data_IF_448609331410
#
_entry.id   IF_448609331410
#
_cell.length_a   1.000
_cell.length_b   1.000
_cell.length_c   1.000
_cell.angle_alpha   90.00
_cell.angle_beta   90.00
_cell.angle_gamma   90.00
#
_symmetry.space_group_name_H-M   'P 1'
#
loop_
_entity.id
_entity.type
_entity.pdbx_description
1 polymer ?
#
# COMPACT_ATOMS: atom_id res chain seq x y z
N UNK A 1 14.40 5.85 31.95
CA UNK A 1 15.37 5.98 31.17
C UNK A 1 14.31 5.19 29.88
N UNK A 2 14.47 5.59 28.50
CA UNK A 2 13.48 6.19 27.35
C UNK A 2 13.78 5.74 26.85
N UNK A 3 12.67 4.48 26.32
CA UNK A 3 12.70 3.62 25.48
C UNK A 3 11.96 4.11 24.35
N UNK A 4 11.23 5.10 24.28
CA UNK A 4 10.55 5.74 23.33
C UNK A 4 11.48 6.08 21.54
N UNK A 5 12.89 6.12 21.98
CA UNK A 5 13.85 6.24 20.62
C UNK A 5 14.22 5.15 19.84
N UNK A 6 13.25 3.77 19.78
CA UNK A 6 13.81 2.38 19.57
C UNK A 6 12.62 2.56 18.27
N UNK A 7 12.12 3.10 17.93
CA UNK A 7 11.20 3.02 16.58
C UNK A 7 11.53 4.02 15.54
N UNK A 8 12.07 3.90 14.05
CA UNK A 8 12.12 4.97 13.50
C UNK A 8 11.29 5.74 13.09
N UNK A 9 11.93 6.83 13.92
CA UNK A 9 10.80 8.22 13.92
C UNK A 9 10.62 8.96 12.62
N UNK A 10 9.81 9.05 12.05
CA UNK A 10 10.12 10.01 10.67
C UNK A 10 9.81 11.17 11.35
N UNK A 11 9.07 11.39 11.99
CA UNK A 11 8.86 12.71 12.31
C UNK A 11 10.27 13.77 13.13
N UNK A 12 11.14 12.71 13.56
CA UNK A 12 12.79 13.65 14.07
C UNK A 12 13.11 14.51 12.52
N UNK A 13 12.62 13.94 11.19
CA UNK A 13 12.84 15.08 10.41
C UNK A 13 12.18 16.39 10.12
N UNK A 14 11.63 16.71 11.04
CA UNK A 14 10.86 17.96 11.49
C UNK A 14 11.14 18.54 11.87
N UNK A 15 11.15 20.00 12.15
CA UNK A 15 11.52 21.29 12.56
C UNK A 15 10.72 22.48 12.57
N UNK A 16 10.54 23.60 13.69
CA UNK A 16 9.48 24.45 13.58
C UNK A 16 9.61 25.32 12.04
N UNK A 17 11.09 25.12 11.47
CA UNK A 17 10.42 25.69 9.99
C UNK A 17 10.46 24.88 8.72
N UNK A 18 9.44 23.53 9.52
CA UNK A 18 9.13 22.80 8.55
C UNK A 18 7.97 23.85 7.87
N UNK A 19 7.67 23.97 6.39
CA UNK A 19 6.53 24.60 5.89
C UNK A 19 5.65 23.52 5.41
N UNK A 20 5.99 22.30 5.15
CA UNK A 20 4.93 21.58 4.39
C UNK A 20 5.80 19.87 4.64
N UNK A 21 4.66 19.17 4.51
CA UNK A 21 4.54 18.14 4.98
C UNK A 21 3.35 17.06 4.26
N UNK A 22 3.89 16.04 3.48
CA UNK A 22 2.81 15.51 3.05
C UNK A 22 3.87 14.00 3.16
N UNK A 23 2.46 12.73 3.86
CA UNK A 23 2.51 11.73 4.13
C UNK A 23 1.47 10.82 3.80
N UNK A 24 2.03 9.25 3.39
CA UNK A 24 1.34 8.23 3.43
C UNK A 24 1.85 7.24 4.68
N UNK A 25 0.68 6.89 5.05
CA UNK A 25 1.57 6.01 6.45
C UNK A 25 -0.04 5.18 6.55
N UNK A 26 0.14 3.64 7.53
CA UNK A 26 -0.79 3.10 7.91
C UNK A 26 -1.08 1.40 7.03
N UNK A 27 -0.58 2.01 5.91
CA UNK A 27 -0.59 0.43 5.50
C UNK A 27 0.51 -0.64 5.45
N UNK A 28 1.56 -0.52 6.32
CA UNK A 28 2.43 -1.52 7.12
C UNK A 28 1.93 -1.61 8.18
N UNK A 29 1.55 -0.99 9.03
CA UNK A 29 0.64 -1.03 10.22
C UNK A 29 -0.27 -2.01 10.46
N UNK A 30 -1.16 -1.94 9.27
CA UNK A 30 -2.47 -3.12 8.98
C UNK A 30 -1.71 -4.57 8.77
N UNK A 31 -0.22 -4.30 7.77
CA UNK A 31 0.23 -5.61 8.06
C UNK A 31 0.02 -5.70 6.02
N UNK A 32 -0.67 -4.75 5.25
CA UNK A 32 -1.14 -5.30 4.46
C UNK A 32 0.01 -5.96 2.76
N UNK A 33 1.42 -5.64 3.08
CA UNK A 33 2.17 -6.49 1.99
C UNK A 33 2.11 -8.07 2.68
N UNK A 34 1.89 -8.28 3.59
CA UNK A 34 1.85 -9.76 4.52
C UNK A 34 0.43 -10.46 3.68
N UNK A 35 -0.53 -9.70 4.16
CA UNK A 35 -2.29 -10.04 3.33
C UNK A 35 -2.30 -10.01 2.19
N UNK A 36 -1.15 -9.35 0.93
CA UNK A 36 -1.42 -9.60 -0.15
C UNK A 36 -0.11 -10.78 -0.86
N UNK A 37 0.61 -11.15 0.25
CA UNK A 37 1.47 -12.40 -0.07
C UNK A 37 0.51 -13.44 -0.11
N UNK A 38 -0.14 -13.28 1.11
CA UNK A 38 -1.34 -14.49 1.41
C UNK A 38 -1.97 -15.00 0.25
N UNK A 39 -2.90 -13.45 -0.30
CA UNK A 39 -4.30 -13.46 -1.08
C UNK A 39 -3.78 -13.85 -2.16
N UNK A 40 -2.58 -13.93 -2.74
CA UNK A 40 -1.46 -13.90 -3.96
C UNK A 40 -1.76 -15.72 -3.91
N UNK A 41 -1.73 -16.57 -2.72
CA UNK A 41 -1.33 -18.07 -2.84
C UNK A 41 -2.68 -18.76 -3.49
N UNK A 42 -2.79 -19.81 -3.79
CA UNK A 42 -3.66 -20.55 -4.86
C UNK A 42 -5.01 -20.42 -3.62
N UNK A 43 -6.40 -19.91 -3.57
CA UNK A 43 -7.25 -20.36 -2.54
C UNK A 43 -7.58 -21.38 -1.81
N UNK A 44 -7.15 -22.83 -2.37
CA UNK A 44 -6.93 -23.51 -1.36
C UNK A 44 -6.03 -24.21 -0.73
N UNK A 45 -5.11 -23.06 -0.70
CA UNK A 45 -3.53 -23.12 0.18
C UNK A 45 -3.94 -21.55 0.91
N UNK A 46 -4.33 -20.78 0.62
CA UNK A 46 -4.53 -19.54 1.24
C UNK A 46 -5.37 -19.08 2.31
N UNK A 47 -5.06 -18.36 3.57
CA UNK A 47 -6.47 -17.99 4.15
C UNK A 47 -6.59 -16.62 4.28
N UNK A 48 -6.79 -16.20 2.57
CA UNK A 48 -6.70 -14.57 2.40
C UNK A 48 -8.40 -13.91 2.85
N UNK A 49 -9.13 -14.49 3.85
CA UNK A 49 -10.16 -14.06 3.81
C UNK A 49 -9.75 -13.63 5.31
N UNK A 50 -9.05 -14.63 6.36
CA UNK A 50 -8.51 -14.64 7.43
C UNK A 50 -7.50 -13.36 7.63
N UNK A 51 -6.71 -13.20 6.90
CA UNK A 51 -5.69 -12.22 6.73
C UNK A 51 -6.40 -10.46 6.78
N UNK A 52 -7.26 -10.98 5.97
CA UNK A 52 -8.17 -9.40 5.31
C UNK A 52 -8.56 -9.24 6.64
N UNK A 53 -9.23 -9.96 7.39
CA UNK A 53 -10.15 -10.04 8.87
C UNK A 53 -8.68 -9.85 9.77
N UNK A 54 -7.64 -9.70 9.65
CA UNK A 54 -7.05 -9.55 10.75
C UNK A 54 -6.36 -7.79 10.21
N UNK A 55 -6.49 -7.80 9.06
CA UNK A 55 -5.93 -6.28 8.74
C UNK A 55 -6.96 -5.16 9.27
N UNK A 56 -8.16 -5.61 9.05
CA UNK A 56 -9.34 -4.34 8.94
C UNK A 56 -9.62 -4.48 10.77
N UNK A 57 -9.39 -5.74 11.51
CA UNK A 57 -9.38 -5.25 13.26
C UNK A 57 -7.95 -4.85 13.11
N UNK A 58 -7.02 -4.33 12.84
CA UNK A 58 -5.88 -3.83 13.00
C UNK A 58 -6.17 -2.13 12.66
N UNK A 59 -6.97 -2.27 11.35
CA UNK A 59 -7.14 -0.47 10.72
C UNK A 59 -8.26 -0.19 11.96
N UNK A 60 -9.28 -0.63 12.34
CA UNK A 60 -10.17 0.05 13.40
C UNK A 60 -9.86 -0.28 14.43
N UNK A 61 -8.98 -0.99 15.00
CA UNK A 61 -8.90 -0.98 16.75
C UNK A 61 -7.36 -0.35 17.24
N UNK A 62 -6.29 -0.31 16.11
CA UNK A 62 -5.12 -0.21 16.66
C UNK A 62 -4.72 1.52 15.91
N UNK A 63 -4.65 1.22 14.92
CA UNK A 63 -4.29 2.36 14.05
C UNK A 63 -4.32 3.72 14.46
N UNK A 64 -6.05 3.82 14.79
CA UNK A 64 -6.48 5.02 14.99
C UNK A 64 -5.57 6.09 16.13
N UNK A 65 -5.35 4.91 17.19
CA UNK A 65 -4.40 5.44 17.94
C UNK A 65 -2.95 5.79 17.62
N UNK A 66 -2.49 5.06 16.99
CA UNK A 66 -1.12 5.22 16.16
C UNK A 66 -0.81 6.56 15.30
N UNK A 67 -1.77 6.87 14.80
CA UNK A 67 -1.85 7.97 13.46
C UNK A 67 -2.57 8.98 14.79
N UNK A 68 -3.29 9.15 15.60
CA UNK A 68 -3.16 10.57 16.42
C UNK A 68 -2.10 10.63 17.64
N UNK A 69 -1.07 9.21 17.69
CA UNK A 69 0.25 10.13 18.45
C UNK A 69 0.72 10.01 17.35
N UNK A 70 1.13 9.78 16.27
CA UNK A 70 2.18 10.68 14.59
C UNK A 70 1.98 11.65 14.59
N UNK A 71 0.35 12.10 14.30
CA UNK A 71 0.24 13.50 13.72
C UNK A 71 0.33 14.43 15.27
N UNK A 72 0.14 14.09 16.27
CA UNK A 72 -0.04 14.83 17.90
C UNK A 72 1.77 14.58 17.41
N UNK A 73 2.53 13.78 17.18
CA UNK A 73 3.79 14.39 16.88
C UNK A 73 4.60 15.29 15.39
N UNK A 74 3.71 15.05 14.64
CA UNK A 74 3.93 16.21 13.93
C UNK A 74 3.55 17.64 14.11
N UNK A 75 2.76 17.38 14.75
CA UNK A 75 1.83 19.20 15.01
C UNK A 75 2.83 19.99 15.51
N UNK A 76 3.34 18.86 16.64
CA UNK A 76 4.38 19.33 17.93
C UNK A 76 5.85 20.09 17.33
N UNK A 77 6.03 18.88 15.97
CA UNK A 77 7.40 19.48 15.90
C UNK A 77 7.53 20.60 14.35
N UNK A 78 6.14 20.56 14.15
CA UNK A 78 6.07 21.65 12.86
C UNK A 78 4.74 22.28 13.18
N UNK A 79 4.66 22.97 13.92
CA UNK A 79 3.50 24.24 14.39
C UNK A 79 2.88 24.76 12.75
N UNK A 80 3.72 25.25 12.11
CA UNK A 80 3.13 26.32 11.01
C UNK A 80 3.04 25.25 9.60
N UNK A 81 3.66 23.70 9.38
CA UNK A 81 3.39 23.02 8.63
C UNK A 81 1.98 22.88 8.11
N UNK A 82 1.86 23.20 6.68
CA UNK A 82 0.87 22.61 6.00
C UNK A 82 1.21 21.27 5.96
N UNK A 83 -0.02 20.29 6.18
CA UNK A 83 0.02 18.71 6.29
C UNK A 83 -0.70 18.45 5.54
N UNK A 84 -0.50 17.34 4.43
CA UNK A 84 -1.84 16.63 3.59
C UNK A 84 -1.10 14.99 3.95
N UNK A 85 -2.26 14.83 4.27
CA UNK A 85 -1.81 12.99 4.27
C UNK A 85 -2.90 12.18 2.99
N UNK A 86 -2.06 11.42 2.60
CA UNK A 86 -2.11 11.21 1.05
C UNK A 86 -2.91 9.62 1.28
N UNK A 87 -4.23 9.48 0.93
CA UNK A 87 -5.12 7.87 0.77
C UNK A 87 -4.19 7.17 0.07
N UNK A 88 -4.90 5.48 -0.24
CA UNK A 88 -4.29 4.59 -1.25
C UNK A 88 -5.75 4.05 -2.36
N UNK A 89 -4.71 4.14 -3.13
CA UNK A 89 -6.18 3.50 -4.38
C UNK A 89 -6.93 2.19 -3.96
N UNK A 90 -7.67 2.14 -4.33
CA UNK A 90 -8.36 0.38 -4.92
C UNK A 90 -6.89 -0.48 -5.69
N UNK A 91 -6.76 -1.61 -5.70
CA UNK A 91 -5.69 -1.88 -6.42
C UNK A 91 -6.44 -3.13 -7.38
N UNK A 92 -7.54 -3.18 -7.45
CA UNK A 92 -7.70 -3.86 -8.06
C UNK A 92 -9.26 -3.90 -9.01
N UNK A 93 -9.57 -4.36 -10.21
CA UNK A 93 -10.86 -4.12 -10.72
C UNK A 93 -11.49 -5.63 -11.41
N UNK A 94 -11.36 -6.86 -10.66
CA UNK A 94 -11.91 -7.88 -10.76
C UNK A 94 -10.83 -8.83 -11.67
N UNK A 95 -9.75 -8.14 -12.29
CA UNK A 95 -8.53 -9.33 -13.20
C UNK A 95 -7.48 -9.55 -12.25
N UNK A 96 -7.41 -10.74 -12.16
CA UNK A 96 -5.67 -11.13 -12.16
C UNK A 96 -5.16 -11.55 -13.52
N UNK A 97 -4.06 -11.10 -13.63
CA UNK A 97 -3.61 -11.22 -15.12
C UNK A 97 -2.06 -11.31 -14.80
N UNK A 98 -1.59 -11.20 -13.11
CA UNK A 98 0.07 -12.05 -14.02
C UNK A 98 0.07 -13.73 -13.19
N UNK A 99 0.89 -14.19 -14.23
CA UNK A 99 0.98 -15.50 -14.24
C UNK A 99 1.32 -16.34 -12.74
N UNK A 100 1.74 -15.39 -11.85
CA UNK A 100 2.02 -15.98 -10.69
C UNK A 100 1.50 -15.80 -9.10
N UNK A 101 0.33 -15.41 -9.52
CA UNK A 101 -0.88 -15.32 -8.18
C UNK A 101 -1.96 -15.59 -8.69
N UNK A 102 -3.42 -15.71 -7.42
CA UNK A 102 -4.38 -16.39 -7.56
C UNK A 102 -5.36 -15.45 -7.32
N UNK A 103 -5.66 -14.10 -7.28
CA UNK A 103 -6.28 -13.67 -6.50
C UNK A 103 -7.71 -13.71 -7.23
N UNK A 104 -8.72 -14.12 -5.85
CA UNK A 104 -10.40 -14.06 -6.50
C UNK A 104 -11.07 -12.88 -6.85
N UNK A 105 -11.64 -12.95 -7.40
CA UNK A 105 -12.54 -11.11 -7.83
C UNK A 105 -13.31 -10.80 -6.48
N UNK A 106 -13.81 -11.51 -5.79
CA UNK A 106 -14.15 -11.46 -4.17
C UNK A 106 -13.25 -11.14 -3.55
N UNK A 107 -11.79 -11.97 -3.33
CA UNK A 107 -10.90 -11.67 -2.45
C UNK A 107 -10.65 -9.62 -2.45
N UNK A 108 -10.35 -9.82 -4.32
CA UNK A 108 -10.23 -8.46 -4.91
C UNK A 108 -10.85 -7.54 -4.44
N UNK A 109 -12.57 -7.87 -4.46
CA UNK A 109 -13.63 -6.67 -3.62
C UNK A 109 -13.29 -6.06 -1.75
N UNK A 110 -13.21 -7.27 -1.34
CA UNK A 110 -12.51 -7.33 -0.05
C UNK A 110 -11.37 -6.35 0.31
N UNK A 111 -9.69 -6.69 -0.57
CA UNK A 111 -8.72 -5.68 -0.31
C UNK A 111 -9.62 -4.29 -0.68
N UNK A 112 -9.90 -4.08 -1.89
CA UNK A 112 -10.47 -3.32 -2.07
C UNK A 112 -10.99 -1.95 -1.08
N UNK A 113 -11.91 -2.60 -0.19
CA UNK A 113 -12.95 -2.79 0.78
C UNK A 113 -12.07 -2.09 1.93
N UNK A 114 -10.65 -3.27 2.09
CA UNK A 114 -9.53 -2.99 3.25
C UNK A 114 -9.08 -1.43 3.03
N UNK A 115 -9.07 -1.05 1.60
CA UNK A 115 -8.16 0.12 1.29
C UNK A 115 -8.90 1.41 1.82
N UNK A 116 -10.71 1.21 1.12
CA UNK A 116 -11.27 2.37 1.96
C UNK A 116 -11.66 1.94 2.87
N UNK A 117 -11.60 1.60 3.86
CA UNK A 117 -11.52 1.34 5.29
C UNK A 117 -9.95 1.92 6.21
N UNK A 118 -9.06 1.76 5.30
CA UNK A 118 -7.83 2.88 6.15
C UNK A 118 -8.08 4.31 5.25
N UNK A 119 -8.73 4.28 4.05
CA UNK A 119 -8.88 5.96 3.65
C UNK A 119 -9.95 6.71 4.55
N UNK A 120 -10.99 6.06 4.73
CA UNK A 120 -11.71 6.34 5.82
C UNK A 120 -11.16 6.59 7.31
N UNK A 121 -10.06 6.03 8.18
CA UNK A 121 -9.31 5.90 9.57
C UNK A 121 -8.30 7.15 9.29
N UNK A 122 -7.76 7.15 8.42
CA UNK A 122 -6.94 8.62 7.74
C UNK A 122 -7.31 9.92 7.50
N UNK A 123 -8.77 9.45 6.80
CA UNK A 123 -9.08 11.10 7.11
C UNK A 123 -9.60 11.49 8.18
N UNK A 124 -10.76 10.91 8.70
CA UNK A 124 -10.71 11.14 10.25
C UNK A 124 -10.02 11.96 11.23
N UNK A 125 -8.86 10.74 10.92
CA UNK A 125 -7.36 11.14 11.91
C UNK A 125 -6.82 12.16 11.90
N UNK A 126 -6.79 12.42 9.87
CA UNK A 126 -6.19 13.60 9.33
C UNK A 126 -6.93 14.73 9.88
N UNK A 127 -8.26 15.19 9.94
CA UNK A 127 -9.21 15.91 9.96
C UNK A 127 -9.23 16.50 11.21
N UNK A 128 -9.02 15.54 12.37
CA UNK A 128 -9.22 15.55 13.73
C UNK A 128 -7.35 15.91 14.20
N UNK A 129 -6.58 16.11 13.00
CA UNK A 129 -5.26 16.84 13.92
C UNK A 129 -5.32 18.34 13.14
N UNK A 130 -6.42 19.03 12.20
CA UNK A 130 -6.10 19.98 11.38
C UNK A 130 -5.37 19.92 10.10
N UNK A 131 -5.60 18.63 9.64
CA UNK A 131 -4.33 18.54 8.46
C UNK A 131 -5.65 17.98 7.23
N UNK A 132 -5.12 18.26 6.01
CA UNK A 132 -5.70 17.66 4.88
C UNK A 132 -5.54 16.50 4.60
N UNK A 133 -6.54 15.73 3.91
CA UNK A 133 -6.88 14.58 3.79
C UNK A 133 -6.81 14.24 2.18
N UNK A 134 -5.94 14.50 1.38
CA UNK A 134 -6.09 13.64 -0.04
C UNK A 134 -6.94 11.98 -0.70
N UNK A 135 -8.17 11.99 -1.20
CA UNK A 135 -8.24 10.34 -1.78
C UNK A 135 -8.02 10.29 -3.33
N UNK A 136 -7.13 9.14 -3.67
CA UNK A 136 -6.99 9.37 -4.51
C UNK A 136 -7.73 7.80 -5.51
N UNK A 137 -8.96 7.49 -4.83
CA UNK A 137 -9.54 6.48 -5.25
C UNK A 137 -10.31 6.59 -6.22
N UNK A 138 -10.79 8.16 -6.40
CA UNK A 138 -11.50 8.56 -7.49
C UNK A 138 -10.54 8.78 -9.22
N UNK A 139 -9.92 9.05 -8.75
CA UNK A 139 -8.39 9.61 -9.68
C UNK A 139 -7.56 7.78 -10.21
N UNK A 140 -7.70 6.95 -9.54
CA UNK A 140 -6.68 5.84 -9.77
C UNK A 140 -8.58 4.75 -10.31
N UNK A 141 -9.32 5.11 -10.43
CA UNK A 141 -10.18 4.43 -11.18
C UNK A 141 -10.43 4.03 -12.85
N UNK A 142 -10.10 3.15 -13.64
CA UNK A 142 -9.66 2.55 -14.77
C UNK A 142 -8.14 2.29 -14.56
N UNK A 143 -7.21 2.58 -13.34
CA UNK A 143 -5.62 2.04 -13.66
C UNK A 143 -4.96 1.51 -12.66
N UNK A 144 -6.03 0.36 -12.12
CA UNK A 144 -5.81 -0.19 -11.10
C UNK A 144 -4.59 -1.23 -11.66
N UNK A 145 -4.64 -2.52 -10.71
CA UNK A 145 -3.59 -3.32 -11.51
C UNK A 145 -4.65 -4.25 -12.37
N UNK A 146 -4.07 -4.66 -13.71
CA UNK A 146 -4.12 -5.22 -15.09
C UNK A 146 -5.22 -3.97 -15.73
N UNK A 147 -5.47 -3.04 -15.73
CA UNK A 147 -6.12 -2.12 -16.32
C UNK A 147 -4.98 -1.59 -17.64
N UNK A 148 -5.35 -0.37 -18.53
CA UNK A 148 -4.82 -0.32 -19.42
C UNK A 148 -4.91 1.40 -19.70
N UNK A 149 -4.65 2.37 -19.05
CA UNK A 149 -2.96 2.56 -18.90
C UNK A 149 -2.90 1.87 -17.47
N UNK A 150 -1.84 0.72 -16.66
CA UNK A 150 -1.90 0.73 -15.38
C UNK A 150 -1.32 1.51 -14.21
N UNK A 151 -1.90 1.39 -13.81
CA UNK A 151 -1.07 3.07 -12.56
C UNK A 151 -0.61 2.69 -11.44
N UNK A 152 -0.85 1.42 -10.95
CA UNK A 152 -0.57 0.15 -10.16
C UNK A 152 0.09 -1.03 -10.62
N UNK A 153 1.75 -1.28 -10.35
CA UNK A 153 2.22 -2.50 -10.45
C UNK A 153 1.36 -3.67 -10.14
N UNK A 154 0.79 -5.04 -11.25
CA UNK A 154 1.05 -5.95 -10.14
C UNK A 154 1.92 -6.68 -9.55
N UNK A 155 2.47 -7.73 -9.64
CA UNK A 155 3.27 -8.61 -9.17
C UNK A 155 4.51 -8.37 -9.98
N UNK A 156 5.81 -7.80 -9.55
CA UNK A 156 6.27 -7.07 -10.34
C UNK A 156 7.67 -7.36 -10.18
N UNK A 157 8.93 -7.20 -11.19
CA UNK A 157 10.41 -7.08 -11.04
C UNK A 157 10.87 -5.42 -11.12
N UNK A 158 11.61 -5.06 -10.04
CA UNK A 158 12.05 -5.49 -8.95
C UNK A 158 10.64 -5.72 -7.70
N UNK A 159 10.38 -7.30 -7.16
CA UNK A 159 9.44 -7.45 -6.14
C UNK A 159 9.09 -6.40 -5.29
N UNK A 160 10.12 -5.16 -4.60
CA UNK A 160 9.50 -4.34 -3.94
C UNK A 160 8.44 -3.05 -4.40
N UNK A 161 8.65 -3.29 -5.93
CA UNK A 161 7.48 -2.52 -6.61
C UNK A 161 6.18 -2.76 -6.63
N UNK A 162 5.98 -4.67 -6.24
CA UNK A 162 4.62 -5.12 -6.32
C UNK A 162 3.46 -4.48 -5.73
N UNK A 163 2.39 -4.38 -6.25
CA UNK A 163 1.46 -3.67 -5.59
C UNK A 163 1.76 -1.86 -5.31
N UNK A 164 2.73 -0.83 -5.80
CA UNK A 164 2.89 0.27 -5.72
C UNK A 164 2.45 0.69 -6.98
N UNK A 165 2.26 1.89 -7.19
CA UNK A 165 2.08 3.25 -7.96
C UNK A 165 3.22 2.86 -8.96
N UNK A 166 3.11 2.77 -9.98
CA UNK A 166 4.21 3.54 -11.43
C UNK A 166 4.62 4.68 -11.16
N UNK A 167 5.26 4.50 -12.15
CA UNK A 167 6.16 6.45 -12.88
C UNK A 167 4.14 6.92 -12.84
N UNK A 168 3.36 6.26 -14.35
CA UNK A 168 2.57 7.04 -14.42
C UNK A 168 1.38 7.07 -12.97
N UNK A 169 1.42 6.29 -12.40
CA UNK A 169 0.37 6.63 -11.05
C UNK A 169 0.76 7.91 -10.23
N UNK A 170 2.23 8.08 -9.92
CA UNK A 170 2.94 9.14 -9.08
C UNK A 170 2.85 10.42 -10.41
N UNK A 171 3.29 9.78 -10.98
CA UNK A 171 3.09 11.23 -12.22
C UNK A 171 1.36 11.92 -12.73
N UNK A 172 0.47 10.93 -12.90
CA UNK A 172 -0.38 11.59 -13.37
C UNK A 172 -1.96 11.23 -12.17
N UNK A 173 -1.77 10.13 -11.22
CA UNK A 173 -2.69 9.93 -9.94
C UNK A 173 -1.84 11.05 -8.85
N UNK A 174 -0.92 11.03 -7.95
CA UNK A 174 -0.53 11.29 -7.18
C UNK A 174 -0.30 12.81 -6.96
N UNK A 175 0.53 13.19 -7.91
CA UNK A 175 0.91 14.47 -8.18
C UNK A 175 0.10 15.74 -8.60
N UNK A 176 -1.04 15.60 -9.24
CA UNK A 176 -2.11 16.43 -8.86
C UNK A 176 -2.70 16.75 -7.85
N UNK A 177 -2.94 15.09 -7.62
CA UNK A 177 -4.18 15.27 -6.24
C UNK A 177 -3.37 16.06 -5.19
N UNK A 178 -2.15 15.78 -4.47
CA UNK A 178 -1.19 16.43 -3.48
C UNK A 178 -0.77 17.51 -3.85
N UNK A 179 -0.38 18.28 -4.89
CA UNK A 179 0.96 19.35 -5.41
C UNK A 179 -0.35 20.62 -4.80
N UNK A 180 -0.99 20.84 -5.44
CA UNK A 180 -2.52 21.92 -5.07
C UNK A 180 -2.79 21.88 -3.38
N UNK A 181 -2.94 20.69 -2.72
CA UNK A 181 -3.26 21.13 -0.90
C UNK A 181 -2.13 21.17 -0.57
N UNK A 182 -0.98 20.29 -1.29
CA UNK A 182 0.54 21.00 -0.36
C UNK A 182 1.10 22.24 -0.77
N UNK A 183 1.07 22.90 -1.88
CA UNK A 183 1.85 23.98 -2.46
C UNK A 183 1.07 25.17 -2.69
N UNK A 184 -0.08 25.18 -2.74
CA UNK A 184 -0.58 26.38 -2.72
C UNK A 184 -1.13 26.11 -4.73
N UNK A 185 -0.89 25.49 -5.30
CA UNK A 185 -0.81 25.27 -6.82
C UNK A 185 -0.79 24.30 -7.48
N UNK A 186 -1.89 24.18 -8.35
CA UNK A 186 -1.78 22.98 -9.48
C UNK A 186 -0.49 22.25 -9.95
N UNK A 187 -0.05 21.36 -10.02
CA UNK A 187 1.15 20.77 -10.12
C UNK A 187 0.29 19.79 -11.60
N UNK A 188 1.02 20.13 -12.37
CA UNK A 188 0.98 19.35 -13.81
C UNK A 188 2.55 18.50 -14.16
N UNK A 189 2.64 17.30 -14.55
CA UNK A 189 3.93 17.02 -14.72
C UNK A 189 4.07 16.63 -16.17
N UNK A 190 5.10 17.74 -16.44
CA UNK A 190 5.54 18.20 -18.18
C UNK A 190 6.65 18.11 -17.95
N UNK A 191 7.68 17.92 -19.28
CA UNK A 191 8.77 17.33 -19.36
C UNK A 191 9.35 18.91 -18.81
N UNK A 192 8.99 20.13 -19.53
CA UNK A 192 9.78 20.89 -18.04
C UNK A 192 9.63 20.95 -16.35
N UNK A 193 8.65 20.40 -15.65
CA UNK A 193 8.62 20.33 -14.76
C UNK A 193 9.49 18.74 -14.58
N UNK A 194 9.39 17.62 -15.04
CA UNK A 194 10.70 16.17 -15.10
C UNK A 194 11.89 17.28 -14.93
N UNK A 195 12.66 17.84 -15.87
CA UNK A 195 14.10 18.12 -16.21
C UNK A 195 14.27 19.34 -15.19
N UNK A 196 13.53 20.46 -14.71
CA UNK A 196 13.75 20.49 -13.12
C UNK A 196 13.87 19.96 -11.91
N UNK A 197 12.82 18.67 -11.76
CA UNK A 197 12.69 17.87 -10.61
C UNK A 197 14.41 16.96 -11.05
N UNK A 198 14.18 16.66 -12.09
CA UNK A 198 15.76 16.18 -11.83
C UNK A 198 16.99 16.95 -11.88
N UNK A 199 17.17 18.21 -12.44
CA UNK A 199 18.29 19.23 -12.22
C UNK A 199 18.49 19.08 -10.42
N UNK A 200 17.36 18.95 -9.28
CA UNK A 200 17.25 19.61 -8.10
C UNK A 200 17.68 18.13 -7.53
N UNK A 201 17.81 16.63 -8.18
CA UNK A 201 17.77 15.46 -7.72
C UNK A 201 19.33 15.09 -6.98
N UNK A 202 20.35 15.98 -7.10
CA UNK A 202 21.68 15.92 -6.42
C UNK A 202 21.87 16.88 -5.15
N UNK A 203 21.07 17.69 -4.92
CA UNK A 203 21.01 18.77 -4.13
C UNK A 203 19.93 18.16 -3.15
N UNK A 204 18.72 17.62 -3.40
CA UNK A 204 17.75 16.58 -2.60
C UNK A 204 18.21 15.48 -2.13
N UNK A 205 19.26 14.72 -2.80
CA UNK A 205 19.83 13.25 -1.80
C UNK A 205 21.12 13.89 -1.29
N UNK A 206 21.80 15.17 -1.47
CA UNK A 206 22.80 15.45 -0.16
C UNK A 206 21.72 16.37 0.90
N UNK A 207 20.75 16.76 1.09
CA UNK A 207 19.45 16.78 1.91
C UNK A 207 18.94 15.43 2.64
N UNK A 208 18.76 14.76 1.98
CA UNK A 208 18.28 13.08 2.50
C UNK A 208 19.58 12.50 3.32
N UNK A 209 20.72 12.76 3.13
CA UNK A 209 22.03 11.79 3.33
C UNK A 209 22.42 12.09 4.95
N UNK A 210 22.26 12.75 5.61
CA UNK A 210 22.27 12.24 7.09
C UNK A 210 20.87 11.94 7.63
N UNK A 211 19.84 11.49 7.23
CA UNK A 211 18.55 10.57 7.06
C UNK A 211 18.73 9.22 6.91
N UNK A 212 19.78 9.06 5.96
CA UNK A 212 19.59 7.46 5.15
C UNK A 212 20.27 6.89 6.07
N UNK A 213 21.03 7.03 7.16
CA UNK A 213 21.59 6.42 7.87
C UNK A 213 21.09 5.88 9.16
N UNK A 214 19.77 6.54 9.76
CA UNK A 214 18.68 6.66 10.17
C UNK A 214 17.75 4.94 9.42
N UNK A 215 17.38 5.86 8.16
CA UNK A 215 16.87 4.86 7.39
C UNK A 215 17.18 3.24 6.66
N UNK A 216 18.64 3.35 6.90
CA UNK A 216 19.02 2.08 6.75
C UNK A 216 18.75 0.68 7.46
N UNK A 217 18.40 1.41 9.11
CA UNK A 217 17.67 0.38 10.14
C UNK A 217 16.13 0.15 9.74
N UNK A 218 15.56 0.75 8.74
CA UNK A 218 14.40 0.07 8.35
C UNK A 218 13.97 -0.73 7.53
N UNK A 219 13.98 -2.26 8.20
CA UNK A 219 13.46 -3.51 7.21
C UNK A 219 12.14 -3.11 6.22
N UNK A 220 11.93 -2.38 4.82
CA UNK A 220 11.01 -2.50 4.16
C UNK A 220 9.69 -3.89 4.27
N UNK A 221 8.51 -3.37 4.36
CA UNK A 221 7.83 -4.25 3.99
C UNK A 221 7.24 -5.17 2.93
N UNK A 222 7.48 -5.75 2.20
CA UNK A 222 7.23 -5.99 1.07
C UNK A 222 6.67 -7.55 0.68
N UNK A 223 5.62 -7.22 -0.35
CA UNK A 223 5.61 -8.62 -0.87
C UNK A 223 6.00 -9.76 -1.52
N UNK A 224 6.08 -10.78 -1.44
CA UNK A 224 6.87 -11.94 -1.45
C UNK A 224 6.32 -12.80 -2.49
N UNK A 225 6.63 -13.15 -3.30
CA UNK A 225 6.14 -14.31 -4.59
C UNK A 225 5.32 -15.32 -4.06
N UNK A 226 4.31 -15.84 -4.04
CA UNK A 226 3.66 -16.89 -3.94
C UNK A 226 4.86 -17.99 -3.55
N UNK A 227 5.07 -19.00 -2.65
CA UNK A 227 6.18 -20.12 -2.57
C UNK A 227 5.49 -21.16 -2.50
N UNK A 228 4.97 -21.90 -3.96
CA UNK A 228 4.27 -22.95 -3.81
C UNK A 228 5.53 -24.17 -2.98
N UNK A 229 6.60 -24.49 -2.90
CA UNK A 229 7.58 -25.24 -2.74
C UNK A 229 7.21 -25.07 -0.96
N UNK A 230 6.58 -24.37 -0.19
CA UNK A 230 6.63 -23.90 0.80
C UNK A 230 6.13 -25.50 1.62
N UNK A 231 6.82 -25.58 2.69
CA UNK A 231 5.77 -26.96 3.46
C UNK A 231 4.17 -26.88 4.16
N UNK A 232 3.92 -25.52 3.76
CA UNK A 232 2.56 -25.37 4.44
C UNK A 232 1.50 -25.46 3.31
N UNK A 233 1.55 -25.09 2.08
CA UNK A 233 1.42 -25.26 0.54
C UNK A 233 1.31 -26.81 -0.28
N UNK A 234 2.53 -27.51 0.24
CA UNK A 234 2.99 -28.45 0.16
C UNK A 234 1.90 -29.44 0.96
N UNK A 235 1.33 -29.22 2.21
CA UNK A 235 0.84 -29.94 2.63
C UNK A 235 -1.11 -29.51 2.77
N UNK A 236 -1.38 -28.40 2.18
CA UNK A 236 -2.26 -27.99 1.36
C UNK A 236 -2.76 -28.73 0.26
N UNK A 237 -1.63 -28.69 -0.77
CA UNK A 237 -2.06 -29.39 -1.99
C UNK A 237 -2.40 -31.17 -1.34
N UNK A 238 -1.34 -31.43 -1.13
CA UNK A 238 -1.66 -32.99 -0.77
C UNK A 238 -3.16 -33.28 0.33
N UNK A 239 -3.71 -32.31 0.78
CA UNK A 239 -5.26 -32.41 1.15
C UNK A 239 -6.01 -31.88 0.21
N UNK A 240 -5.88 -31.11 -0.93
CA UNK A 240 -6.59 -30.71 -1.35
C UNK A 240 -7.03 -31.89 -3.23
N UNK A 241 -5.88 -32.66 -2.88
CA UNK A 241 -5.29 -33.63 -4.23
C UNK A 241 -4.49 -32.73 -5.39
N UNK A 242 -3.89 -31.95 -4.75
CA UNK A 242 -3.09 -30.95 -6.14
C UNK A 242 -1.66 -31.50 -6.51
N UNK A 243 -1.69 -31.54 -7.63
CA UNK A 243 -0.56 -31.89 -8.18
C UNK A 243 0.60 -30.16 -8.35
N UNK A 244 1.52 -30.20 -7.75
CA UNK A 244 2.44 -29.29 -7.69
C UNK A 244 3.21 -28.86 -8.85
N UNK A 245 3.76 -30.47 -9.38
CA UNK A 245 4.24 -30.17 -10.78
C UNK A 245 3.33 -29.85 -11.85
N UNK A 246 1.79 -29.81 -11.96
CA UNK A 246 0.85 -29.54 -12.91
C UNK A 246 0.47 -28.30 -12.99
N UNK A 247 0.70 -26.99 -13.45
CA UNK A 247 -0.55 -26.16 -13.46
C UNK A 247 -1.81 -26.16 -14.08
N UNK A 248 -1.92 -27.19 -14.67
CA UNK A 248 -3.54 -27.50 -14.74
C UNK A 248 -3.94 -27.83 -13.57
N UNK A 249 -3.46 -28.98 -13.14
CA UNK A 249 -3.90 -29.03 -11.77
C UNK A 249 -4.31 -27.80 -10.76
N UNK A 250 -3.16 -27.18 -10.51
CA UNK A 250 -3.32 -25.89 -9.94
C UNK A 250 -4.36 -25.17 -10.02
N UNK A 251 -4.24 -24.80 -11.04
CA UNK A 251 -5.50 -24.01 -11.85
C UNK A 251 -6.86 -24.15 -11.62
N UNK A 252 -7.02 -25.97 -12.06
CA UNK A 252 -8.05 -26.52 -11.89
C UNK A 252 -8.69 -26.44 -10.73
N UNK A 253 -7.76 -27.18 -9.45
CA UNK A 253 -7.89 -26.68 -7.71
C UNK A 253 -8.43 -25.28 -7.21
N UNK A 254 -8.25 -24.18 -8.13
CA UNK A 254 -8.46 -22.68 -7.65
C UNK A 254 -9.47 -22.42 -8.00
N UNK A 255 -9.78 -22.83 -9.58
CA UNK A 255 -11.40 -22.30 -9.89
C UNK A 255 -12.27 -23.19 -8.96
N UNK A 256 -12.04 -24.18 -8.83
CA UNK A 256 -13.31 -25.10 -8.08
C UNK A 256 -13.27 -24.03 -6.56
N UNK A 257 -12.27 -24.04 -6.03
CA UNK A 257 -12.46 -23.27 -4.80
C UNK A 257 -12.91 -21.85 -5.16
N UNK A 258 -12.57 -21.05 -5.82
CA UNK A 258 -13.58 -19.69 -6.22
C UNK A 258 -15.12 -19.94 -6.37
N UNK A 259 -15.33 -20.82 -7.10
CA UNK A 259 -16.93 -20.94 -7.19
C UNK A 259 -17.68 -21.47 -5.96
N UNK A 260 -16.56 -22.78 -5.15
CA UNK A 260 -17.54 -23.01 -4.15
C UNK A 260 -17.66 -21.58 -3.15
N UNK A 261 -16.66 -20.62 -2.91
CA UNK A 261 -16.62 -19.56 -2.00
C UNK A 261 -17.61 -18.67 -2.55
N UNK A 262 -17.76 -18.53 -4.02
CA UNK A 262 -19.20 -17.59 -4.65
C UNK A 262 -20.50 -17.93 -4.48
N UNK A 263 -20.45 -19.59 -4.20
CA UNK A 263 -21.97 -20.37 -3.86
C UNK A 263 -22.22 -20.11 -2.72
N UNK A 264 -21.36 -20.08 -1.42
CA UNK A 264 -21.38 -19.90 -0.02
C UNK A 264 -21.85 -18.89 0.50
N UNK A 265 -21.49 -17.72 -0.46
CA UNK A 265 -22.53 -16.10 -0.35
C UNK A 265 -23.51 -15.85 -1.29
N UNK A 266 -24.15 -16.43 -1.65
CA UNK A 266 -25.89 -16.32 -1.95
C UNK A 266 -26.89 -16.43 -1.75
#
# INVERSE_FOLDING_TARGET
MDDSRRRGDSAGALSSSTDRVSISVGGNDAGFADVLTECALPGWSSDCNGAIDTAQSTITSTLPGRLSTLFGSIRTKAPSASVVVVGYPRLFMGEDCNALTWFAPEEQTRLNGTADLLNARLRTAATSAGFTFVDPTSRFTGHAVCDDPEWVNGLSNPISESYHPNTAGHRDGYSPLAGAPLTGAAVTVTPATTARADAGAAEQTARQRPRAEADRRITPKTVRRPDLDSPRVRRAATRAGVDLDSPASIMAADRAWSSQQADERR
#
